data_IF_837778418524
#
_entry.id   IF_837778418524
#
_cell.length_a   1.000
_cell.length_b   1.000
_cell.length_c   1.000
_cell.angle_alpha   90.00
_cell.angle_beta   90.00
_cell.angle_gamma   90.00
#
_symmetry.space_group_name_H-M   'P 1'
#
loop_
_entity.id
_entity.type
_entity.pdbx_description
1 polymer ?
#
# COMPACT_ATOMS: atom_id res chain seq x y z
N UNK A 1 -19.15 12.75 7.57
CA UNK A 1 -19.24 12.92 7.51
C UNK A 1 -17.90 12.35 6.86
N UNK A 2 -17.60 12.89 7.62
CA UNK A 2 -16.74 12.94 7.23
C UNK A 2 -15.77 11.89 6.77
N UNK A 3 -16.59 11.49 6.26
CA UNK A 3 -16.56 10.47 6.09
C UNK A 3 -15.38 10.58 5.50
N UNK A 4 -15.03 10.54 4.13
CA UNK A 4 -14.09 10.78 3.22
C UNK A 4 -12.88 10.14 3.75
N UNK A 5 -12.02 9.84 4.97
CA UNK A 5 -10.80 9.91 5.41
C UNK A 5 -10.85 8.18 5.30
N UNK A 6 -11.59 7.47 4.86
CA UNK A 6 -11.51 5.99 4.80
C UNK A 6 -10.52 5.72 3.16
N UNK A 7 -9.39 4.61 3.86
CA UNK A 7 -8.71 4.18 2.44
C UNK A 7 -9.22 3.15 1.93
N UNK A 8 -9.62 3.28 0.34
CA UNK A 8 -10.34 1.93 0.22
C UNK A 8 -9.56 1.17 -0.72
N UNK A 9 -9.67 0.25 -1.27
CA UNK A 9 -8.66 -1.08 -1.35
C UNK A 9 -8.56 -0.47 -2.87
N UNK A 10 -9.11 0.15 -3.55
CA UNK A 10 -8.55 0.77 -4.73
C UNK A 10 -7.36 1.74 -4.59
N UNK A 11 -7.28 2.67 -3.36
CA UNK A 11 -6.63 3.41 -3.07
C UNK A 11 -5.22 3.09 -2.69
N UNK A 12 -5.48 1.78 -1.68
CA UNK A 12 -4.26 1.20 -1.22
C UNK A 12 -3.44 0.46 -2.52
N UNK A 13 -4.29 0.17 -3.67
CA UNK A 13 -3.40 -1.05 -4.62
C UNK A 13 -2.71 0.66 -5.41
N UNK A 14 -3.15 1.63 -5.53
CA UNK A 14 -2.88 2.84 -6.18
C UNK A 14 -1.23 3.38 -5.33
N UNK A 15 -1.37 3.50 -3.82
CA UNK A 15 -0.39 3.38 -3.16
C UNK A 15 0.83 2.64 -3.56
N UNK A 16 0.11 1.41 -3.54
CA UNK A 16 1.60 0.61 -3.66
C UNK A 16 1.96 0.63 -5.43
N UNK A 17 0.98 0.71 -6.27
CA UNK A 17 1.51 0.97 -7.45
C UNK A 17 2.56 2.53 -7.97
N UNK A 18 2.42 3.02 -7.16
CA UNK A 18 2.53 4.64 -7.23
C UNK A 18 3.95 4.35 -6.72
N UNK A 19 4.35 3.66 -5.24
CA UNK A 19 5.43 3.03 -4.82
C UNK A 19 6.24 2.72 -5.30
N UNK A 20 5.96 1.34 -6.73
CA UNK A 20 6.66 0.55 -7.31
C UNK A 20 7.27 1.39 -8.37
N UNK A 21 6.49 2.46 -9.09
CA UNK A 21 6.65 3.38 -9.97
C UNK A 21 8.13 4.25 -9.21
N UNK A 22 8.38 4.17 -7.88
CA UNK A 22 9.73 4.74 -6.70
C UNK A 22 9.16 6.30 -6.78
N UNK A 23 7.77 6.48 -6.28
CA UNK A 23 7.49 7.36 -5.79
C UNK A 23 7.73 7.34 -4.45
N UNK A 24 8.43 8.26 -3.52
CA UNK A 24 8.58 8.32 -2.21
C UNK A 24 6.88 8.21 -1.52
N UNK A 25 7.04 8.25 -0.26
CA UNK A 25 5.55 8.40 0.20
C UNK A 25 5.09 9.98 0.18
N UNK A 26 6.05 10.48 0.56
CA UNK A 26 5.53 11.80 0.73
C UNK A 26 5.12 12.68 -0.61
N UNK A 27 5.20 12.23 -1.90
CA UNK A 27 4.59 12.22 -3.25
C UNK A 27 3.10 11.36 -3.67
N UNK A 28 3.37 10.65 -2.68
CA UNK A 28 2.41 9.44 -2.74
C UNK A 28 1.11 10.20 -2.13
N UNK A 29 1.49 10.69 -1.30
CA UNK A 29 0.49 11.42 0.02
C UNK A 29 0.28 12.44 -0.63
N UNK A 30 1.09 13.44 -1.32
CA UNK A 30 0.39 14.07 -2.02
C UNK A 30 -0.36 14.46 -3.11
N UNK A 31 -0.28 13.03 -3.86
CA UNK A 31 -1.01 12.98 -5.17
C UNK A 31 -2.36 12.24 -4.41
N UNK A 32 -2.30 11.61 -3.31
CA UNK A 32 -3.55 11.02 -2.66
C UNK A 32 -4.79 11.72 -1.62
N UNK A 33 -3.42 13.19 -0.92
CA UNK A 33 -4.34 13.86 -0.91
C UNK A 33 -4.34 12.73 1.02
N UNK A 34 -2.89 12.01 1.37
CA UNK A 34 -3.09 11.68 2.25
C UNK A 34 -1.56 11.62 2.85
N UNK A 35 -1.82 11.48 4.90
CA UNK A 35 -0.01 12.18 4.77
C UNK A 35 0.95 10.69 4.54
N UNK A 36 2.39 11.06 4.90
CA UNK A 36 2.96 9.94 4.32
C UNK A 36 2.95 9.41 5.41
N UNK A 37 3.23 9.18 6.74
CA UNK A 37 2.50 8.32 7.36
C UNK A 37 1.28 7.34 6.99
N UNK A 38 0.58 7.60 6.79
CA UNK A 38 -0.46 6.89 6.29
C UNK A 38 -0.15 6.11 4.90
N UNK A 39 0.25 6.77 4.22
CA UNK A 39 0.99 5.81 2.73
C UNK A 39 1.94 4.92 2.86
N UNK A 40 2.74 5.10 4.28
CA UNK A 40 3.79 4.48 4.72
C UNK A 40 3.11 2.73 5.31
N UNK A 41 2.17 2.90 6.06
CA UNK A 41 1.67 2.34 6.87
C UNK A 41 1.02 1.22 5.81
N UNK A 42 0.17 2.02 4.61
CA UNK A 42 -0.54 1.06 4.09
C UNK A 42 0.20 0.11 3.10
N UNK A 43 1.57 0.79 2.42
CA UNK A 43 2.16 -0.02 1.59
C UNK A 43 2.91 -0.43 2.37
N UNK A 44 3.34 -0.80 3.51
CA UNK A 44 3.73 -1.93 4.54
C UNK A 44 2.78 -3.03 4.86
N UNK A 45 2.21 -2.40 4.98
CA UNK A 45 0.51 -3.39 4.86
C UNK A 45 0.30 -4.27 3.34
N UNK A 46 0.04 -3.83 2.51
CA UNK A 46 0.15 -4.51 1.73
C UNK A 46 1.40 -5.61 0.83
N UNK A 47 2.46 -4.80 1.07
CA UNK A 47 3.51 -5.53 0.93
C UNK A 47 4.25 -6.99 1.91
N UNK A 48 3.50 -6.49 3.04
CA UNK A 48 3.37 -7.94 4.21
C UNK A 48 2.45 -8.94 3.60
N UNK A 49 0.98 -8.46 3.15
CA UNK A 49 0.41 -9.46 2.75
C UNK A 49 0.82 -10.23 0.82
N UNK A 50 1.69 -9.58 -0.04
CA UNK A 50 2.51 -9.95 -1.17
C UNK A 50 3.27 -10.95 -0.47
N UNK A 51 4.08 -10.72 0.60
CA UNK A 51 5.39 -11.15 1.00
C UNK A 51 4.46 -12.72 1.41
N UNK A 52 3.53 -12.90 2.38
CA UNK A 52 2.92 -13.51 3.12
C UNK A 52 2.36 -14.93 1.87
N UNK A 53 1.42 -13.97 1.07
CA UNK A 53 1.09 -14.85 -0.13
C UNK A 53 2.14 -15.71 -0.85
N UNK A 54 3.57 -15.18 -1.16
CA UNK A 54 4.28 -15.79 -1.84
C UNK A 54 5.16 -16.80 -0.72
N UNK A 55 5.18 -16.58 0.35
CA UNK A 55 6.03 -17.83 1.22
C UNK A 55 5.23 -18.72 1.05
N UNK A 56 3.77 -18.67 1.51
CA UNK A 56 2.67 -19.91 1.55
C UNK A 56 3.09 -20.74 0.01
N UNK A 57 3.08 -19.82 -1.24
CA UNK A 57 3.08 -20.64 -2.29
C UNK A 57 4.61 -21.64 -2.19
N UNK A 58 5.76 -20.47 -1.58
CA UNK A 58 6.95 -21.44 -1.62
C UNK A 58 7.00 -22.91 -0.70
N UNK A 59 6.04 -22.91 0.19
CA UNK A 59 6.25 -23.49 1.40
C UNK A 59 5.69 -24.91 0.63
N UNK A 60 4.61 -24.91 0.14
CA UNK A 60 3.40 -25.24 -1.23
C UNK A 60 4.27 -26.10 -1.75
N UNK A 61 5.31 -25.58 -2.90
CA UNK A 61 6.11 -25.90 -3.62
C UNK A 61 7.40 -27.19 -3.20
N UNK A 62 7.51 -27.07 -1.63
CA UNK A 62 8.83 -27.50 -1.08
C UNK A 62 8.01 -28.93 -0.60
#
# INVERSE_FOLDING_TARGET
>A
MTKGTRVTQQEKEKMWQLYQDGNSFVKIGKKLRRSPDTVSRYVHEHEAAVNAVRVVIDTQNT
#
